data_IF_802188808769
#
_entry.id   IF_802188808769
#
_cell.length_a   1.000
_cell.length_b   1.000
_cell.length_c   1.000
_cell.angle_alpha   90.00
_cell.angle_beta   90.00
_cell.angle_gamma   90.00
#
_symmetry.space_group_name_H-M   'P 1'
#
loop_
_entity.id
_entity.type
_entity.pdbx_description
1 polymer ?
#
# COMPACT_ATOMS: atom_id res chain seq x y z
N UNK A 1 3.30 -32.90 11.24
CA UNK A 1 4.52 -32.89 11.15
C UNK A 1 4.47 -32.59 9.59
N UNK A 2 5.04 -31.42 9.33
CA UNK A 2 4.80 -30.53 8.43
C UNK A 2 6.38 -30.67 6.77
N UNK A 3 5.59 -31.50 5.97
CA UNK A 3 6.84 -31.69 4.79
C UNK A 3 5.91 -30.26 3.55
N UNK A 4 6.92 -29.21 3.48
CA UNK A 4 7.50 -28.91 1.95
C UNK A 4 5.95 -28.20 1.45
N UNK A 5 5.69 -27.16 1.32
CA UNK A 5 5.03 -26.09 0.23
C UNK A 5 6.91 -25.76 -0.38
N UNK A 6 6.96 -26.67 -1.66
CA UNK A 6 8.39 -26.58 -2.19
C UNK A 6 8.23 -25.29 -3.31
N UNK A 7 8.44 -23.80 -2.81
CA UNK A 7 8.82 -23.18 -3.74
C UNK A 7 9.60 -23.75 -5.41
N UNK A 8 9.51 -23.34 -6.50
CA UNK A 8 10.40 -23.69 -7.54
C UNK A 8 11.85 -23.91 -7.07
N UNK A 9 12.84 -23.92 -7.67
CA UNK A 9 14.37 -24.34 -7.40
C UNK A 9 14.82 -22.85 -7.39
N UNK A 10 15.57 -22.94 -6.59
CA UNK A 10 16.23 -21.29 -5.65
C UNK A 10 15.84 -20.36 -4.64
N UNK A 11 14.20 -20.87 -4.40
CA UNK A 11 13.77 -19.66 -3.54
C UNK A 11 13.89 -19.90 -1.90
N UNK A 12 14.95 -19.34 -1.44
CA UNK A 12 15.45 -19.27 -0.19
C UNK A 12 14.35 -18.99 0.69
N UNK A 13 13.40 -19.39 2.13
CA UNK A 13 12.79 -19.27 2.81
C UNK A 13 13.43 -18.15 4.00
N UNK A 14 12.71 -17.00 3.72
CA UNK A 14 13.26 -15.91 5.05
C UNK A 14 12.31 -15.86 5.78
N UNK A 15 13.03 -16.09 7.02
CA UNK A 15 12.25 -15.89 8.25
C UNK A 15 12.16 -14.96 8.96
N UNK A 16 10.67 -14.71 9.77
CA UNK A 16 10.19 -13.08 9.86
C UNK A 16 11.06 -12.20 10.33
N UNK A 17 11.66 -12.61 11.09
CA UNK A 17 13.17 -11.46 11.89
C UNK A 17 13.75 -10.59 10.99
N UNK A 18 14.01 -11.65 10.12
CA UNK A 18 14.90 -11.09 8.89
C UNK A 18 14.01 -9.80 7.81
N UNK A 19 12.58 -10.20 7.91
CA UNK A 19 11.55 -9.44 7.17
C UNK A 19 11.20 -7.94 8.10
N UNK A 20 11.42 -8.02 9.61
CA UNK A 20 11.75 -6.77 10.00
C UNK A 20 12.64 -6.09 10.10
N UNK A 21 13.60 -6.55 10.15
CA UNK A 21 15.37 -5.97 9.66
C UNK A 21 15.05 -5.66 8.09
N UNK A 22 14.35 -6.12 7.26
CA UNK A 22 14.19 -5.28 5.90
C UNK A 22 13.25 -4.49 5.42
N UNK A 23 12.22 -4.31 6.02
CA UNK A 23 11.23 -3.21 6.21
C UNK A 23 12.16 -2.03 6.41
N UNK A 24 13.13 -1.84 7.51
CA UNK A 24 13.59 -0.83 8.30
C UNK A 24 15.16 -0.61 7.28
N UNK A 25 15.64 -1.05 6.64
CA UNK A 25 16.84 -0.98 5.82
C UNK A 25 16.59 -1.25 4.40
N UNK A 26 17.84 -0.69 3.35
CA UNK A 26 17.69 -0.96 1.96
C UNK A 26 18.46 -2.64 2.14
N UNK A 27 17.74 -3.62 1.66
CA UNK A 27 18.05 -4.72 1.54
C UNK A 27 19.00 -5.10 1.05
N UNK A 28 20.08 -5.13 1.28
CA UNK A 28 21.80 -4.68 -0.09
C UNK A 28 21.19 -6.09 -1.05
N UNK A 29 20.89 -7.44 -0.63
CA UNK A 29 20.96 -8.74 -1.44
C UNK A 29 19.77 -8.75 -2.23
N UNK A 30 18.70 -8.16 -2.43
CA UNK A 30 18.27 -8.43 -3.26
C UNK A 30 18.06 -8.00 -5.21
N UNK A 31 19.02 -7.14 -4.76
CA UNK A 31 18.74 -5.84 -5.58
C UNK A 31 17.76 -4.98 -6.18
N UNK A 32 16.45 -5.04 -5.64
CA UNK A 32 15.14 -4.69 -6.11
C UNK A 32 14.44 -3.98 -4.70
N UNK A 33 13.79 -3.27 -5.05
CA UNK A 33 12.90 -2.25 -4.09
C UNK A 33 11.73 -2.91 -3.60
N UNK A 34 11.85 -2.93 -1.95
CA UNK A 34 11.00 -3.55 -1.37
C UNK A 34 10.09 -4.03 -1.84
N UNK A 35 9.07 -2.76 -2.20
CA UNK A 35 7.69 -3.25 -3.37
C UNK A 35 7.67 -3.75 -4.18
N UNK A 36 8.16 -3.86 -4.79
CA UNK A 36 8.52 -4.62 -6.03
C UNK A 36 8.75 -6.18 -5.41
N UNK A 37 9.82 -6.84 -4.42
CA UNK A 37 9.73 -7.94 -3.85
C UNK A 37 8.58 -8.17 -3.71
N UNK A 38 7.68 -7.84 -2.40
CA UNK A 38 6.61 -8.02 -2.56
C UNK A 38 5.15 -8.10 -3.06
N UNK A 39 5.49 -7.96 -4.52
CA UNK A 39 4.83 -7.60 -5.42
C UNK A 39 4.75 -9.23 -6.58
N UNK A 40 6.09 -9.53 -6.48
CA UNK A 40 6.36 -10.58 -7.27
C UNK A 40 6.53 -11.82 -6.10
N UNK A 41 6.91 -11.68 -5.05
CA UNK A 41 6.45 -12.62 -3.66
C UNK A 41 4.78 -12.69 -3.21
N UNK A 42 3.94 -12.07 -3.37
CA UNK A 42 2.84 -11.68 -2.79
C UNK A 42 1.50 -11.21 -4.23
N UNK A 43 1.68 -11.51 -5.08
CA UNK A 43 1.42 -10.98 -6.40
C UNK A 43 -0.39 -11.57 -6.06
N UNK A 44 -1.46 -11.05 -5.69
CA UNK A 44 -2.88 -11.26 -5.67
C UNK A 44 -3.46 -12.65 -6.72
N UNK A 45 -2.87 -13.85 -6.69
CA UNK A 45 -3.42 -14.66 -7.89
C UNK A 45 -5.12 -15.26 -6.90
N UNK A 46 -5.78 -14.73 -6.84
CA UNK A 46 -6.97 -14.47 -5.15
C UNK A 46 -7.72 -14.99 -5.90
N UNK A 47 -7.82 -16.28 -6.98
CA UNK A 47 -8.99 -17.30 -6.92
C UNK A 47 -9.34 -18.12 -5.87
N UNK A 48 -9.66 -17.69 -4.76
CA UNK A 48 -10.61 -17.68 -3.49
C UNK A 48 -9.71 -19.31 -2.86
N UNK A 49 -8.74 -19.66 -3.24
CA UNK A 49 -8.20 -21.31 -2.79
C UNK A 49 -6.56 -21.44 -2.30
N UNK A 50 -6.14 -20.43 -2.93
CA UNK A 50 -4.33 -20.35 -2.90
C UNK A 50 -3.79 -19.04 -2.06
N UNK A 51 -4.05 -19.28 -0.97
CA UNK A 51 -3.55 -18.64 0.35
C UNK A 51 -1.96 -18.85 0.27
N UNK A 52 -0.74 -18.91 -0.54
CA UNK A 52 0.06 -19.65 -0.30
C UNK A 52 1.15 -18.20 0.39
N UNK A 53 1.10 -17.46 0.14
CA UNK A 53 1.51 -16.30 0.78
C UNK A 53 2.05 -16.07 2.04
N UNK A 54 3.22 -15.80 2.70
CA UNK A 54 2.84 -15.35 4.52
C UNK A 54 2.21 -13.92 4.77
N UNK A 55 2.19 -13.20 4.03
CA UNK A 55 1.60 -11.94 3.86
C UNK A 55 0.17 -11.92 3.14
N UNK A 56 -0.32 -13.40 2.92
CA UNK A 56 -1.65 -12.89 1.99
C UNK A 56 -2.87 -12.89 3.45
N UNK A 57 -2.52 -13.25 4.57
CA UNK A 57 -3.51 -13.31 5.41
C UNK A 57 -3.68 -11.80 6.33
N UNK A 58 -2.91 -10.94 5.73
CA UNK A 58 -2.69 -9.55 5.99
C UNK A 58 -2.94 -8.62 4.86
N UNK A 59 -2.69 -8.83 3.48
CA UNK A 59 -2.95 -8.88 2.41
C UNK A 59 -4.04 -8.61 2.09
N UNK A 60 -4.99 -9.68 1.76
CA UNK A 60 -6.15 -10.35 1.91
C UNK A 60 -7.38 -10.11 2.56
N UNK A 61 -7.14 -9.76 3.69
CA UNK A 61 -8.03 -9.65 4.67
C UNK A 61 -8.99 -8.68 4.95
N UNK A 62 -10.41 -9.25 4.36
CA UNK A 62 -11.45 -8.07 3.97
C UNK A 62 -11.75 -7.11 4.83
N UNK A 63 -12.03 -7.63 6.53
CA UNK A 63 -11.91 -6.76 6.81
C UNK A 63 -10.80 -5.40 7.90
N UNK A 64 -10.01 -5.27 7.07
CA UNK A 64 -8.86 -4.29 7.03
C UNK A 64 -9.36 -3.10 5.78
N UNK A 65 -9.11 -2.11 6.00
CA UNK A 65 -8.77 -0.65 4.78
C UNK A 65 -7.33 -1.29 4.66
N UNK A 66 -7.19 -0.57 3.11
CA UNK A 66 -5.90 0.11 3.05
C UNK A 66 -5.96 1.37 2.67
N UNK A 67 -4.73 1.99 2.98
CA UNK A 67 -5.06 3.27 3.43
C UNK A 67 -3.31 3.94 2.91
N UNK A 68 -3.10 4.90 1.73
CA UNK A 68 -1.72 5.67 1.57
C UNK A 68 -2.34 7.14 2.38
N UNK A 69 -1.28 7.59 2.75
CA UNK A 69 -0.78 9.22 2.91
C UNK A 69 0.04 9.66 2.62
N UNK A 70 0.01 10.61 1.51
CA UNK A 70 0.83 11.41 1.10
C UNK A 70 0.90 10.27 -0.51
N UNK A 71 0.13 10.82 -1.47
CA UNK A 71 0.26 9.77 -2.97
C UNK A 71 0.87 10.41 -4.09
N UNK A 72 1.34 11.74 -3.95
CA UNK A 72 1.76 12.51 -5.59
C UNK A 72 1.29 12.65 -6.76
N UNK A 73 2.37 11.51 -7.05
CA UNK A 73 2.04 11.21 -8.65
C UNK A 73 1.45 9.88 -8.49
N UNK A 74 1.24 8.92 -7.64
CA UNK A 74 0.46 8.09 -7.52
C UNK A 74 1.15 6.66 -8.19
N UNK A 75 2.42 6.72 -7.99
CA UNK A 75 3.63 5.45 -8.16
C UNK A 75 2.70 4.17 -7.36
N UNK A 76 3.24 4.59 -6.25
CA UNK A 76 3.05 3.52 -4.94
C UNK A 76 1.82 3.27 -4.89
N UNK A 77 0.71 4.14 -5.23
CA UNK A 77 -1.05 4.03 -4.95
C UNK A 77 -1.36 2.65 -6.02
N UNK A 78 -0.87 3.21 -7.25
CA UNK A 78 -1.46 2.14 -8.24
C UNK A 78 -0.80 0.30 -8.03
N UNK A 79 0.66 0.57 -7.43
CA UNK A 79 1.43 -0.57 -6.70
C UNK A 79 0.60 -1.23 -5.59
N UNK A 80 0.21 -0.57 -4.98
CA UNK A 80 -0.45 -0.60 -3.60
C UNK A 80 -2.43 -1.80 -4.28
N UNK A 81 -2.87 -0.70 -5.31
CA UNK A 81 -3.72 -1.05 -5.55
C UNK A 81 -4.10 -2.36 -6.35
N UNK A 82 -2.91 -2.89 -7.02
CA UNK A 82 -2.89 -4.14 -7.93
C UNK A 82 -2.91 -5.29 -6.76
N UNK A 83 -1.66 -5.23 -5.85
CA UNK A 83 -2.07 -5.99 -4.95
C UNK A 83 -3.27 -5.91 -4.08
N UNK A 84 -4.31 -5.30 -4.24
CA UNK A 84 -5.27 -5.47 -3.36
C UNK A 84 -6.53 -5.48 -4.35
N UNK A 85 -6.51 -6.34 -5.95
CA UNK A 85 -7.54 -6.13 -6.45
C UNK A 85 -8.82 -6.55 -6.29
N UNK A 86 -8.84 -7.05 -4.98
CA UNK A 86 -10.48 -7.57 -4.74
C UNK A 86 -10.93 -6.61 -3.33
N UNK A 87 -10.48 -5.78 -3.34
CA UNK A 87 -10.92 -4.61 -2.36
C UNK A 87 -10.62 -2.98 -2.58
N UNK A 88 -11.17 -2.18 -1.89
CA UNK A 88 -11.10 -1.08 -2.33
C UNK A 88 -9.61 -0.10 -1.50
N UNK A 89 -8.73 0.60 -2.23
CA UNK A 89 -7.75 1.20 -1.59
C UNK A 89 -7.96 2.38 -1.74
N UNK A 90 -7.64 3.24 -0.58
CA UNK A 90 -7.55 4.88 -0.28
C UNK A 90 -6.80 5.71 -0.38
N UNK A 91 -6.54 6.96 -1.12
CA UNK A 91 -5.31 7.22 -1.23
C UNK A 91 -5.63 8.81 -0.85
N UNK A 92 -4.86 8.99 0.38
CA UNK A 92 -5.19 10.96 1.11
C UNK A 92 -4.33 11.53 0.21
N UNK A 93 -4.65 12.44 -0.20
CA UNK A 93 -3.42 14.02 -0.27
C UNK A 93 -4.26 15.17 -0.54
N UNK A 94 -3.48 15.86 -0.23
CA UNK A 94 -4.04 17.90 -0.68
C UNK A 94 -4.40 17.69 -2.15
N UNK A 95 -2.62 17.49 -2.87
CA UNK A 95 -2.43 17.47 -4.25
C UNK A 95 -1.90 19.16 -4.15
N UNK A 96 -1.68 19.73 -3.30
CA UNK A 96 -0.77 21.33 -3.51
C UNK A 96 0.36 21.26 -2.64
N UNK A 97 1.29 19.72 -2.47
CA UNK A 97 2.43 20.03 -2.13
C UNK A 97 2.51 20.27 -1.22
N UNK A 98 3.91 19.98 -0.10
CA UNK A 98 4.55 20.54 1.23
C UNK A 98 3.66 21.78 2.07
N UNK A 99 2.59 21.59 2.75
CA UNK A 99 2.12 23.01 3.79
C UNK A 99 3.54 24.05 4.02
N UNK A 100 4.44 23.33 4.29
CA UNK A 100 5.73 23.77 4.97
C UNK A 100 6.70 23.04 4.65
N UNK A 101 8.17 23.95 4.51
CA UNK A 101 9.14 23.16 4.77
C UNK A 101 9.93 22.26 5.30
N UNK A 102 10.05 20.92 5.61
CA UNK A 102 10.57 20.02 6.60
C UNK A 102 11.77 20.19 6.72
N UNK A 103 12.73 19.90 5.60
CA UNK A 103 14.24 19.91 5.60
C UNK A 103 14.61 20.67 4.38
N UNK A 104 16.52 20.94 4.16
CA UNK A 104 16.48 20.83 2.63
C UNK A 104 16.39 20.20 1.72
N UNK A 105 15.63 20.79 0.82
CA UNK A 105 15.46 19.59 -0.35
C UNK A 105 13.75 19.42 -0.14
N UNK A 106 12.96 19.43 0.73
CA UNK A 106 11.77 19.44 1.01
C UNK A 106 11.55 20.64 1.27
N UNK A 107 11.12 21.66 0.22
CA UNK A 107 10.78 23.46 0.47
C UNK A 107 9.07 23.24 0.41
N UNK A 108 8.78 24.33 1.31
CA UNK A 108 7.08 24.49 0.52
C UNK A 108 6.53 24.74 -0.22
N UNK A 109 5.37 23.36 -0.75
CA UNK A 109 4.99 23.43 -2.41
C UNK A 109 5.63 22.14 -3.00
N UNK A 110 6.41 21.79 -2.41
CA UNK A 110 7.15 20.94 -2.97
C UNK A 110 6.35 19.46 -2.93
N UNK A 111 6.03 18.95 -4.22
CA UNK A 111 5.11 17.65 -5.12
C UNK A 111 3.82 18.36 -5.00
N UNK A 112 3.73 19.78 -5.07
CA UNK A 112 2.42 20.21 -5.88
C UNK A 112 2.21 19.48 -7.28
N UNK A 113 1.10 18.85 -7.65
CA UNK A 113 0.79 18.69 -9.21
C UNK A 113 -0.28 19.82 -9.98
N UNK A 114 -0.05 20.97 -9.42
CA UNK A 114 -0.64 21.94 -10.10
C UNK A 114 -2.06 22.26 -10.33
N UNK A 115 -2.56 21.37 -9.48
CA UNK A 115 -4.22 20.73 -10.18
C UNK A 115 -4.34 19.59 -10.72
N UNK A 116 -3.48 19.13 -10.92
CA UNK A 116 -3.28 17.52 -11.61
C UNK A 116 -3.46 16.58 -10.77
N UNK A 117 -4.45 15.43 -10.71
CA UNK A 117 -4.59 14.25 -10.04
C UNK A 117 -4.21 13.21 -10.97
N UNK A 118 -3.11 12.05 -9.84
CA UNK A 118 -2.71 11.11 -11.01
C UNK A 118 -4.01 10.12 -11.37
N UNK A 119 -3.38 9.64 -12.76
CA UNK A 119 -4.19 8.56 -12.84
C UNK A 119 -4.51 7.32 -11.82
N UNK A 120 -5.62 6.70 -11.45
CA UNK A 120 -5.28 5.89 -10.45
C UNK A 120 -6.42 4.65 -11.00
N UNK A 121 -6.37 3.01 -10.43
CA UNK A 121 -7.11 2.36 -10.78
C UNK A 121 -8.48 2.46 -10.14
N UNK A 122 -8.76 1.22 -11.00
CA UNK A 122 -10.94 1.57 -10.46
C UNK A 122 -11.01 0.96 -9.16
N UNK A 123 -10.64 0.52 -8.47
CA UNK A 123 -9.98 0.14 -6.98
C UNK A 123 -10.33 1.07 -6.36
N UNK A 124 -9.77 2.17 -6.63
CA UNK A 124 -8.45 3.13 -6.01
C UNK A 124 -10.16 4.62 -5.30
N UNK A 125 -9.90 4.88 -4.55
CA UNK A 125 -10.46 6.48 -4.60
C UNK A 125 -9.51 7.32 -3.30
N UNK A 126 -9.71 8.42 -4.54
CA UNK A 126 -8.93 9.58 -3.49
C UNK A 126 -9.49 10.41 -2.94
N UNK A 127 -8.88 10.65 -1.84
CA UNK A 127 -9.51 11.22 -0.83
C UNK A 127 -8.98 12.70 -0.68
N UNK A 128 -9.67 13.76 -1.32
CA UNK A 128 -8.78 14.89 -1.64
C UNK A 128 -8.88 16.23 -0.19
N UNK A 129 -7.52 16.39 0.59
CA UNK A 129 -7.76 17.58 1.40
C UNK A 129 -6.69 17.07 2.33
N UNK A 130 -6.44 18.28 3.00
CA UNK A 130 -5.51 18.05 4.19
C UNK A 130 -5.87 16.68 5.19
N UNK A 131 -5.01 15.97 6.09
CA UNK A 131 -5.18 14.90 6.69
C UNK A 131 -5.96 15.70 7.83
N UNK A 132 -6.09 16.89 8.56
CA UNK A 132 -7.11 17.34 9.38
C UNK A 132 -8.50 17.09 8.68
N UNK A 133 -8.31 17.88 7.64
CA UNK A 133 -9.49 18.25 7.15
C UNK A 133 -10.68 17.00 6.21
N UNK A 134 -9.38 15.78 6.12
CA UNK A 134 -10.07 14.95 4.78
C UNK A 134 -10.84 13.11 5.75
N UNK A 135 -9.44 13.52 6.89
CA UNK A 135 -9.61 11.75 7.84
C UNK A 135 -10.63 11.66 8.62
N UNK A 136 -11.56 12.54 9.00
CA UNK A 136 -12.06 12.79 9.85
C UNK A 136 -13.87 12.24 9.31
N UNK A 137 -13.95 13.39 8.60
CA UNK A 137 -15.51 13.24 7.72
C UNK A 137 -15.70 11.47 6.54
N UNK A 138 -14.26 11.37 6.20
CA UNK A 138 -13.77 10.22 5.47
C UNK A 138 -14.32 9.02 6.40
N UNK A 139 -14.10 9.24 7.75
CA UNK A 139 -13.78 7.77 8.57
C UNK A 139 -15.06 7.49 9.52
N UNK A 140 -15.93 8.98 9.22
CA UNK A 140 -17.96 9.00 9.67
C UNK A 140 -18.18 8.29 8.34
N UNK A 141 -18.12 8.50 7.26
CA UNK A 141 -18.78 8.08 6.10
C UNK A 141 -18.57 6.45 6.14
N UNK A 142 -17.63 5.62 6.42
CA UNK A 142 -16.45 4.60 6.68
C UNK A 142 -17.32 3.50 7.75
N UNK A 143 -17.39 4.36 8.58
CA UNK A 143 -18.52 3.29 9.83
C UNK A 143 -20.49 3.60 9.37
N UNK A 144 -20.38 4.46 8.47
CA UNK A 144 -22.13 4.30 8.50
C UNK A 144 -22.32 3.54 7.03
N UNK A 145 -21.20 3.42 6.22
CA UNK A 145 -21.26 2.15 5.60
C UNK A 145 -21.69 1.02 5.86
N UNK A 146 -20.44 0.21 7.00
CA UNK A 146 -19.97 -0.91 7.90
C UNK A 146 -21.17 -0.84 8.87
N UNK A 147 -21.92 0.10 9.28
CA UNK A 147 -22.47 0.14 10.98
C UNK A 147 -24.38 0.04 10.29
N UNK A 148 -24.62 -0.77 9.72
CA UNK A 148 -25.51 -1.34 9.36
C UNK A 148 -25.84 -2.71 9.63
N UNK A 149 -26.56 -3.04 11.04
CA UNK A 149 -26.62 -4.26 11.10
C UNK A 149 -27.44 -5.40 10.40
#
# INVERSE_FOLDING_TARGET
PWQACRGGPGTKQVPFAEWEQACSRQVPDLGMEPLEFLMEHHGCGCNGSSVGGFLSPFICNESRLVLEFGVHTGVSLRKIAAMHCHKRVYGFDSFKGLPESWDPGFEKGRFDLHGSLPEVASNVELVIGSFEASVPPWKQRQQQQHGSP
#
